data_IF_299985578794
#
_entry.id   IF_299985578794
#
_cell.length_a   1.000
_cell.length_b   1.000
_cell.length_c   1.000
_cell.angle_alpha   90.00
_cell.angle_beta   90.00
_cell.angle_gamma   90.00
#
_symmetry.space_group_name_H-M   'P 1'
#
loop_
_entity.id
_entity.type
_entity.pdbx_description
1 polymer ?
#
# COMPACT_ATOMS: atom_id res chain seq x y z
N UNK A 1 41.76 -70.96 -44.20
CA UNK A 1 40.18 -71.75 -44.16
C UNK A 1 39.62 -70.93 -43.44
N UNK A 2 38.12 -70.87 -44.51
CA UNK A 2 37.01 -70.54 -44.41
C UNK A 2 36.15 -69.34 -42.84
N UNK A 3 36.15 -68.30 -43.82
CA UNK A 3 34.88 -67.81 -44.43
C UNK A 3 33.77 -67.69 -42.92
N UNK A 4 32.82 -66.75 -42.90
CA UNK A 4 32.27 -66.37 -43.40
C UNK A 4 31.31 -64.58 -42.93
N UNK A 5 31.16 -63.77 -43.85
CA UNK A 5 30.76 -62.78 -43.86
C UNK A 5 29.18 -63.05 -43.31
N UNK A 6 28.47 -61.70 -42.15
CA UNK A 6 27.51 -61.31 -41.97
C UNK A 6 27.32 -59.92 -41.80
N UNK A 7 27.10 -58.77 -42.78
CA UNK A 7 26.27 -57.97 -42.50
C UNK A 7 24.93 -58.19 -41.85
N UNK A 8 24.66 -57.17 -40.59
CA UNK A 8 23.64 -57.18 -40.32
C UNK A 8 23.34 -56.07 -39.95
N UNK A 9 23.06 -54.77 -40.60
CA UNK A 9 22.62 -53.48 -40.62
C UNK A 9 21.49 -53.00 -39.48
N UNK A 10 21.25 -53.10 -38.33
CA UNK A 10 20.37 -52.46 -37.56
C UNK A 10 20.24 -50.84 -37.18
N UNK A 11 19.44 -50.39 -37.99
CA UNK A 11 19.01 -49.13 -37.62
C UNK A 11 18.41 -49.16 -36.32
N UNK A 12 19.19 -48.64 -35.40
CA UNK A 12 18.61 -47.90 -34.17
C UNK A 12 18.08 -46.64 -33.86
N UNK A 13 17.44 -46.65 -33.87
CA UNK A 13 15.78 -45.59 -33.14
C UNK A 13 16.95 -44.96 -32.43
N UNK A 14 17.37 -43.85 -32.67
CA UNK A 14 17.88 -43.01 -31.36
C UNK A 14 16.91 -42.39 -30.66
N UNK A 15 15.85 -43.21 -29.65
CA UNK A 15 14.94 -42.76 -28.69
C UNK A 15 15.83 -41.93 -28.13
N UNK A 16 14.81 -40.59 -28.03
CA UNK A 16 15.53 -39.02 -27.64
C UNK A 16 14.87 -38.68 -26.43
N UNK A 17 15.58 -40.06 -25.11
CA UNK A 17 14.83 -39.41 -23.61
C UNK A 17 15.44 -37.93 -23.54
N UNK A 18 14.17 -37.20 -23.71
CA UNK A 18 13.90 -36.07 -23.09
C UNK A 18 13.55 -36.19 -21.72
N UNK A 19 15.11 -36.14 -21.17
CA UNK A 19 15.46 -35.62 -19.85
C UNK A 19 14.46 -34.42 -19.64
N UNK A 20 13.47 -34.77 -18.46
CA UNK A 20 12.31 -33.41 -18.07
C UNK A 20 13.57 -32.88 -16.64
N UNK A 21 13.91 -32.08 -17.05
CA UNK A 21 15.01 -30.86 -15.95
C UNK A 21 13.60 -30.44 -14.85
N UNK A 22 13.85 -31.74 -13.84
CA UNK A 22 13.04 -31.15 -13.03
C UNK A 22 13.71 -29.61 -11.80
N UNK A 23 12.70 -28.80 -12.35
CA UNK A 23 12.80 -27.43 -11.96
C UNK A 23 12.62 -27.76 -9.92
N UNK A 24 13.62 -26.66 -9.50
CA UNK A 24 13.89 -27.17 -7.95
C UNK A 24 12.76 -26.07 -7.47
N UNK A 25 12.98 -26.08 -6.74
CA UNK A 25 11.21 -25.55 -5.46
C UNK A 25 11.22 -24.44 -5.65
N UNK A 26 12.39 -23.79 -5.59
CA UNK A 26 12.63 -21.84 -5.70
C UNK A 26 12.67 -21.69 -6.95
N UNK A 27 13.14 -22.11 -8.25
CA UNK A 27 13.15 -21.63 -9.56
C UNK A 27 11.23 -21.59 -9.69
N UNK A 28 10.50 -22.96 -9.31
CA UNK A 28 9.36 -23.24 -9.90
C UNK A 28 8.05 -21.96 -9.52
N UNK A 29 8.48 -21.87 -7.79
CA UNK A 29 7.69 -20.70 -7.34
C UNK A 29 8.40 -18.88 -7.93
N UNK A 30 9.35 -19.30 -8.37
CA UNK A 30 9.94 -17.87 -8.89
C UNK A 30 9.19 -17.63 -11.03
N UNK A 31 8.90 -19.26 -11.10
CA UNK A 31 8.22 -19.04 -12.21
C UNK A 31 6.75 -18.91 -12.19
N UNK A 32 6.10 -19.30 -11.15
CA UNK A 32 4.31 -19.06 -11.19
C UNK A 32 4.50 -17.63 -10.34
N UNK A 33 5.46 -17.12 -10.15
CA UNK A 33 5.20 -15.94 -9.54
C UNK A 33 5.26 -14.66 -10.80
N UNK A 34 6.28 -14.84 -11.93
CA UNK A 34 6.37 -14.23 -13.11
C UNK A 34 5.23 -14.15 -13.88
N UNK A 35 4.70 -15.73 -13.87
CA UNK A 35 3.73 -15.76 -15.01
C UNK A 35 2.45 -14.97 -14.45
N UNK A 36 2.02 -15.16 -13.28
CA UNK A 36 1.25 -14.21 -12.69
C UNK A 36 1.42 -12.52 -12.54
N UNK A 37 2.54 -12.23 -12.70
CA UNK A 37 2.22 -10.85 -12.81
C UNK A 37 1.95 -10.51 -14.38
N UNK A 38 2.17 -11.43 -15.30
CA UNK A 38 1.20 -11.24 -16.38
C UNK A 38 0.29 -11.57 -16.82
N UNK A 39 -0.17 -12.23 -16.40
CA UNK A 39 -1.58 -13.26 -16.93
C UNK A 39 -2.53 -12.47 -15.68
N UNK A 40 -2.51 -12.73 -14.56
CA UNK A 40 -2.81 -11.97 -13.54
C UNK A 40 -3.65 -13.29 -12.52
N UNK A 41 -4.14 -14.09 -13.25
CA UNK A 41 -5.05 -15.62 -12.87
C UNK A 41 -4.46 -16.82 -13.11
N UNK A 42 -4.16 -17.97 -13.17
CA UNK A 42 -3.99 -19.22 -13.74
C UNK A 42 -4.51 -19.98 -13.28
N UNK A 43 -5.01 -21.40 -13.73
CA UNK A 43 -5.10 -22.76 -13.35
C UNK A 43 -4.01 -23.38 -12.82
N UNK A 44 -4.18 -24.40 -12.35
CA UNK A 44 -3.08 -25.13 -12.15
C UNK A 44 -2.60 -26.24 -13.24
N UNK A 45 -3.39 -26.41 -14.19
CA UNK A 45 -3.03 -26.83 -15.32
C UNK A 45 -1.70 -26.21 -16.55
N UNK A 46 -2.42 -24.78 -16.21
CA UNK A 46 -1.49 -23.96 -17.07
C UNK A 46 0.01 -23.27 -16.51
N UNK A 47 0.04 -23.49 -14.88
CA UNK A 47 0.80 -23.81 -13.77
C UNK A 47 1.88 -25.63 -14.01
N UNK A 48 1.04 -25.97 -14.34
CA UNK A 48 1.82 -27.46 -15.18
C UNK A 48 2.54 -27.45 -16.28
N UNK A 49 2.15 -26.29 -17.45
CA UNK A 49 2.25 -26.19 -18.96
C UNK A 49 3.75 -25.82 -18.91
N UNK A 50 3.83 -24.63 -17.94
CA UNK A 50 4.76 -23.36 -17.51
C UNK A 50 5.87 -24.45 -16.75
N UNK A 51 5.92 -24.86 -15.70
CA UNK A 51 7.14 -25.63 -14.99
C UNK A 51 7.21 -27.25 -15.19
N UNK A 52 6.46 -27.49 -16.11
CA UNK A 52 6.39 -29.32 -16.33
C UNK A 52 6.21 -29.91 -15.44
N UNK A 53 5.76 -29.13 -14.32
CA UNK A 53 6.08 -30.76 -12.87
C UNK A 53 4.32 -30.84 -12.63
N UNK A 54 4.35 -31.74 -12.04
CA UNK A 54 2.37 -32.85 -11.97
C UNK A 54 1.90 -31.66 -11.22
N UNK A 55 0.77 -32.13 -11.35
CA UNK A 55 -0.46 -31.26 -11.15
C UNK A 55 -0.62 -30.86 -9.05
N UNK A 56 -0.19 -32.32 -8.88
CA UNK A 56 -0.19 -32.45 -7.77
C UNK A 56 1.09 -31.39 -6.83
N UNK A 57 2.03 -31.39 -7.40
CA UNK A 57 3.46 -30.59 -6.96
C UNK A 57 2.76 -29.17 -7.10
N UNK A 58 2.21 -28.81 -8.14
CA UNK A 58 1.55 -27.24 -8.14
C UNK A 58 0.68 -27.03 -7.46
N UNK A 59 -0.15 -28.05 -7.06
CA UNK A 59 -0.93 -27.18 -5.72
C UNK A 59 -0.26 -27.30 -4.24
N UNK A 60 0.50 -27.95 -3.97
CA UNK A 60 0.94 -27.78 -3.41
C UNK A 60 2.03 -26.53 -3.18
N UNK A 61 2.53 -26.13 -4.12
CA UNK A 61 3.78 -25.01 -4.61
C UNK A 61 2.49 -23.66 -4.31
N UNK A 62 1.53 -24.02 -4.25
CA UNK A 62 0.48 -22.99 -4.40
C UNK A 62 -0.20 -22.92 -3.09
N UNK A 63 -0.12 -23.96 -2.05
CA UNK A 63 -0.79 -23.96 -0.90
C UNK A 63 1.07 -22.78 -0.06
N UNK A 64 2.05 -23.61 -0.33
CA UNK A 64 3.17 -22.90 0.22
C UNK A 64 2.82 -21.73 -0.30
N UNK A 65 2.86 -20.72 -1.76
CA UNK A 65 3.11 -19.63 -1.95
C UNK A 65 1.39 -18.64 -1.27
N UNK A 66 0.38 -19.39 -1.37
CA UNK A 66 -0.96 -18.93 -0.57
C UNK A 66 -0.69 -18.38 0.99
N UNK A 67 0.62 -19.49 1.80
CA UNK A 67 0.54 -19.00 3.04
C UNK A 67 2.24 -18.77 3.78
N UNK A 68 2.67 -18.30 2.32
CA UNK A 68 3.61 -17.05 2.29
C UNK A 68 2.71 -15.78 2.00
N UNK A 69 1.97 -15.01 1.64
CA UNK A 69 0.96 -14.53 0.82
C UNK A 69 1.64 -13.62 -0.17
N UNK A 70 2.17 -14.65 -0.70
CA UNK A 70 2.36 -14.42 -2.52
C UNK A 70 1.99 -14.06 -3.63
N UNK A 71 0.83 -15.22 -3.49
CA UNK A 71 -0.99 -15.09 -4.26
C UNK A 71 -1.73 -15.52 -3.34
N UNK A 72 -2.69 -15.51 -3.88
CA UNK A 72 -4.23 -16.05 -3.60
C UNK A 72 -4.76 -16.98 -4.43
N UNK A 73 -5.21 -18.25 -3.66
CA UNK A 73 -5.51 -19.19 -4.03
C UNK A 73 -7.46 -19.22 -4.87
N UNK A 74 -7.81 -19.89 -5.65
CA UNK A 74 -8.93 -19.58 -5.41
C UNK A 74 -9.26 -21.57 -5.99
N UNK A 75 -10.65 -21.51 -6.63
CA UNK A 75 -10.83 -23.51 -6.85
C UNK A 75 -10.21 -23.66 -8.31
N UNK A 76 -9.52 -24.86 -8.00
CA UNK A 76 -8.36 -24.84 -9.60
C UNK A 76 -7.45 -23.73 -9.86
N UNK A 77 -6.95 -22.91 -9.21
CA UNK A 77 -5.55 -22.28 -9.54
C UNK A 77 -5.39 -21.11 -9.02
N UNK A 78 -4.93 -20.22 -8.83
CA UNK A 78 -4.00 -19.06 -8.35
C UNK A 78 -4.06 -17.51 -9.00
N UNK A 79 -4.02 -16.86 -8.22
CA UNK A 79 -4.25 -15.37 -8.84
C UNK A 79 -3.10 -14.16 -8.37
N UNK A 80 -2.66 -13.58 -8.70
CA UNK A 80 -1.44 -12.14 -7.93
C UNK A 80 -2.49 -12.05 -6.53
N UNK A 81 -1.53 -11.37 -6.16
CA UNK A 81 -1.84 -10.83 -5.67
C UNK A 81 -1.70 -9.24 -5.92
N UNK A 82 -2.92 -8.48 -5.58
CA UNK A 82 -3.29 -7.50 -6.62
C UNK A 82 -2.62 -6.21 -5.49
N UNK A 83 -1.37 -6.04 -5.75
CA UNK A 83 -0.78 -4.88 -4.44
C UNK A 83 0.72 -5.06 -5.22
N UNK A 84 0.85 -3.58 -5.20
CA UNK A 84 1.71 -2.97 -5.74
C UNK A 84 2.84 -2.73 -4.22
N UNK A 85 4.12 -3.27 -4.18
CA UNK A 85 4.83 -2.98 -3.01
C UNK A 85 5.72 -1.23 -3.57
N UNK A 86 5.37 -0.18 -2.68
CA UNK A 86 6.37 0.43 -3.07
C UNK A 86 7.56 0.74 -1.64
N UNK A 87 8.82 0.79 -2.09
CA UNK A 87 9.56 0.49 -1.49
C UNK A 87 10.62 1.83 -1.14
N UNK A 88 10.39 2.95 -2.15
CA UNK A 88 10.46 4.64 -2.32
C UNK A 88 9.82 5.35 -1.99
N UNK A 89 10.27 6.11 -1.32
CA UNK A 89 9.74 7.53 -1.07
C UNK A 89 10.09 8.66 -2.01
N UNK A 90 8.66 8.84 -3.09
CA UNK A 90 9.38 10.09 -3.51
C UNK A 90 9.13 11.53 -2.90
N UNK A 91 10.22 12.53 -3.13
CA UNK A 91 9.98 14.03 -2.73
C UNK A 91 8.61 14.68 -2.76
N UNK A 92 8.34 15.20 -1.53
CA UNK A 92 7.11 16.78 -1.70
C UNK A 92 6.61 16.96 -2.53
N UNK A 93 8.14 17.68 -2.94
CA UNK A 93 7.50 18.27 -4.60
C UNK A 93 7.00 17.61 -5.76
N UNK A 94 7.79 16.42 -5.72
CA UNK A 94 7.22 15.60 -6.61
C UNK A 94 5.32 14.99 -6.33
N UNK A 95 5.30 14.88 -5.16
CA UNK A 95 4.03 14.29 -4.80
C UNK A 95 2.88 15.19 -5.08
N UNK A 96 3.27 16.80 -4.45
CA UNK A 96 2.46 18.08 -4.83
C UNK A 96 2.04 17.82 -6.54
N UNK A 97 2.51 17.76 -7.21
CA UNK A 97 2.18 17.58 -8.73
C UNK A 97 1.30 16.56 -9.27
N UNK A 98 1.20 15.67 -8.74
CA UNK A 98 0.64 14.52 -9.10
C UNK A 98 -1.21 14.20 -8.26
N UNK A 99 -1.92 14.24 -9.03
CA UNK A 99 -3.31 13.89 -8.91
C UNK A 99 -3.78 15.09 -7.65
N UNK A 100 -3.30 16.30 -9.11
CA UNK A 100 -3.78 17.75 -8.25
C UNK A 100 -5.45 17.86 -8.12
N UNK A 101 -6.21 17.88 -9.07
CA UNK A 101 -7.66 17.79 -9.13
C UNK A 101 -8.39 16.71 -8.20
N UNK A 102 -7.85 15.74 -7.73
CA UNK A 102 -7.86 14.69 -6.87
C UNK A 102 -7.64 15.18 -5.08
N UNK A 103 -6.90 15.81 -5.51
CA UNK A 103 -6.19 15.92 -4.07
C UNK A 103 -7.24 17.51 -3.25
N UNK A 104 -7.46 17.87 -4.73
CA UNK A 104 -7.72 19.22 -3.93
C UNK A 104 -9.59 18.84 -3.76
N UNK A 105 -9.73 18.17 -4.64
CA UNK A 105 -11.29 17.48 -4.15
C UNK A 105 -11.78 17.43 -2.54
N UNK A 106 -10.84 16.07 -2.29
CA UNK A 106 -10.34 15.59 -1.01
C UNK A 106 -9.99 16.61 0.12
N UNK A 107 -9.41 17.17 -0.40
CA UNK A 107 -8.89 18.51 0.74
C UNK A 107 -10.09 19.54 0.99
N UNK A 108 -10.68 19.55 -0.11
CA UNK A 108 -12.30 20.35 -0.16
C UNK A 108 -13.16 19.89 0.75
N UNK A 109 -13.99 19.17 0.19
CA UNK A 109 -14.62 17.97 1.48
C UNK A 109 -13.90 18.07 2.69
N UNK A 110 -12.91 17.51 3.27
CA UNK A 110 -11.92 17.29 4.16
C UNK A 110 -11.91 18.54 5.06
N UNK A 111 -11.89 19.64 4.70
CA UNK A 111 -12.24 20.80 5.55
C UNK A 111 -13.53 21.18 5.59
N UNK A 112 -14.54 20.68 5.30
CA UNK A 112 -16.02 20.74 5.82
C UNK A 112 -16.57 20.13 6.68
N UNK A 113 -15.50 19.07 7.28
CA UNK A 113 -15.39 18.44 8.44
C UNK A 113 -14.73 19.31 10.06
N UNK A 114 -14.50 20.11 9.52
CA UNK A 114 -13.69 20.99 10.96
C UNK A 114 -14.86 21.42 11.47
N UNK A 115 -15.32 21.50 12.84
CA UNK A 115 -16.17 22.40 13.39
C UNK A 115 -15.27 23.57 14.73
N UNK A 116 -15.81 24.24 15.17
CA UNK A 116 -15.44 25.58 15.82
C UNK A 116 -14.62 25.05 17.07
N UNK A 117 -15.04 23.70 17.64
CA UNK A 117 -14.45 23.20 18.95
C UNK A 117 -13.41 22.66 18.79
N UNK A 118 -13.14 21.65 17.78
CA UNK A 118 -12.43 20.89 17.29
C UNK A 118 -10.48 21.01 18.17
N UNK A 119 -10.13 19.74 18.38
CA UNK A 119 -8.85 19.78 18.32
C UNK A 119 -8.00 19.16 17.51
N UNK A 120 -7.39 19.27 16.44
CA UNK A 120 -7.16 18.75 15.54
C UNK A 120 -5.63 18.18 15.17
N UNK A 121 -5.19 16.74 14.59
CA UNK A 121 -4.19 16.92 14.18
C UNK A 121 -4.50 16.63 12.53
N UNK A 122 -3.24 17.56 12.03
CA UNK A 122 -3.00 17.54 10.56
C UNK A 122 -1.29 16.67 10.37
N UNK A 123 -1.49 15.90 9.56
CA UNK A 123 -0.26 15.23 9.18
C UNK A 123 0.35 15.92 7.97
N UNK A 124 1.84 15.66 7.99
CA UNK A 124 2.74 16.94 6.79
C UNK A 124 2.43 15.15 5.59
N UNK A 125 1.67 15.98 5.48
CA UNK A 125 1.34 15.27 3.60
C UNK A 125 0.63 16.47 2.78
N UNK A 126 1.03 16.09 1.56
CA UNK A 126 0.76 16.82 0.43
C UNK A 126 -0.93 16.76 0.43
N UNK A 127 -2.10 16.17 0.48
CA UNK A 127 -3.18 16.27 0.33
C UNK A 127 -3.81 16.98 1.84
N UNK A 128 -3.07 16.88 2.63
CA UNK A 128 -3.15 17.79 4.59
C UNK A 128 -2.88 19.24 3.91
N UNK A 129 -2.08 19.14 3.54
CA UNK A 129 -1.46 20.88 3.18
C UNK A 129 -2.62 21.62 2.37
N UNK A 130 -3.18 20.56 1.24
CA UNK A 130 -4.23 21.09 0.60
C UNK A 130 -5.09 21.82 1.09
N UNK A 131 -5.72 20.91 2.49
CA UNK A 131 -7.13 20.85 3.19
C UNK A 131 -7.19 22.39 3.68
N UNK A 132 -5.60 22.40 4.38
CA UNK A 132 -5.76 23.92 5.25
C UNK A 132 -5.95 24.95 4.16
N UNK A 133 -5.66 24.72 2.62
CA UNK A 133 -6.25 26.20 1.96
C UNK A 133 -7.35 26.48 2.16
N UNK A 134 -7.95 25.40 2.23
CA UNK A 134 -10.13 25.22 2.26
C UNK A 134 -10.40 25.49 3.63
N UNK A 135 -9.37 25.68 4.72
CA UNK A 135 -9.95 25.71 6.05
C UNK A 135 -10.77 27.34 6.26
N UNK A 136 -11.72 27.58 6.42
CA UNK A 136 -12.50 28.98 6.63
C UNK A 136 -11.86 29.67 7.93
N UNK A 137 -13.03 30.14 8.17
CA UNK A 137 -12.72 30.76 10.00
C UNK A 137 -12.99 29.87 10.71
N UNK A 138 -12.71 29.54 12.06
CA UNK A 138 -12.84 28.60 12.50
C UNK A 138 -12.09 29.26 14.46
N UNK A 139 -12.88 29.13 15.39
CA UNK A 139 -12.29 28.82 16.67
C UNK A 139 -11.35 27.32 17.00
N UNK A 140 -11.50 26.70 16.24
CA UNK A 140 -10.72 24.85 15.95
C UNK A 140 -9.14 25.38 16.90
N UNK A 141 -8.48 24.37 17.22
CA UNK A 141 -7.06 24.39 16.99
C UNK A 141 -6.44 23.33 16.80
N UNK A 142 -5.62 23.50 15.96
CA UNK A 142 -4.66 22.55 15.30
C UNK A 142 -3.64 22.43 16.19
N UNK A 143 -2.69 21.21 15.46
CA UNK A 143 -1.30 20.39 16.06
C UNK A 143 -0.73 19.54 14.43
N UNK A 144 0.22 19.89 14.21
CA UNK A 144 1.20 19.22 13.03
C UNK A 144 2.05 19.00 13.71
N UNK A 145 2.47 17.68 12.66
CA UNK A 145 4.29 17.43 12.52
C UNK A 145 5.20 18.13 11.26
N UNK A 146 3.81 18.67 10.66
CA UNK A 146 4.63 19.57 9.31
C UNK A 146 4.37 20.89 9.05
N UNK A 147 6.48 21.38 9.08
CA UNK A 147 6.56 22.57 8.88
C UNK A 147 6.13 23.82 7.95
N UNK A 148 5.67 23.03 6.69
CA UNK A 148 4.98 24.02 6.09
C UNK A 148 3.36 24.12 6.13
N UNK A 149 2.89 22.75 6.93
CA UNK A 149 1.41 23.45 7.93
C UNK A 149 1.25 23.74 8.59
N UNK A 150 2.52 23.98 9.49
CA UNK A 150 2.56 25.05 10.56
C UNK A 150 2.45 26.60 10.23
N UNK A 151 3.37 26.60 9.27
CA UNK A 151 3.14 28.09 8.05
C UNK A 151 1.83 28.35 7.61
N UNK A 152 0.98 27.68 6.98
CA UNK A 152 -0.22 28.06 5.82
C UNK A 152 -1.59 28.15 7.28
N UNK A 153 -1.02 27.21 8.60
CA UNK A 153 -2.25 27.46 9.16
C UNK A 153 -2.13 28.93 10.15
N UNK A 154 -0.95 29.39 10.31
CA UNK A 154 -0.59 30.85 10.74
C UNK A 154 -1.13 31.50 10.29
N UNK A 155 -0.56 31.87 8.23
CA UNK A 155 -0.88 32.57 7.35
C UNK A 155 -2.96 33.04 7.50
N UNK A 156 -3.61 31.75 7.83
CA UNK A 156 -4.33 32.10 8.37
C UNK A 156 -5.05 32.14 9.81
N UNK A 157 -4.33 32.79 9.92
CA UNK A 157 -4.59 33.29 11.59
C UNK A 157 -5.34 32.19 12.90
N UNK A 158 -4.93 31.18 12.53
CA UNK A 158 -5.36 29.45 13.20
C UNK A 158 -4.50 29.31 13.67
N UNK A 159 -5.38 29.20 15.66
CA UNK A 159 -4.49 28.57 16.51
C UNK A 159 -3.96 27.13 16.22
N UNK A 160 -2.73 27.15 16.26
CA UNK A 160 -1.56 26.52 15.43
C UNK A 160 -0.09 25.72 16.69
N UNK A 161 -0.50 24.49 17.61
CA UNK A 161 0.53 24.16 18.10
C UNK A 161 2.05 23.08 16.91
N UNK A 162 3.00 23.50 16.61
CA UNK A 162 3.77 21.87 16.30
C UNK A 162 4.49 21.47 17.26
N UNK A 163 4.52 20.30 17.10
CA UNK A 163 4.83 18.52 17.66
C UNK A 163 6.93 19.28 17.73
N UNK A 164 7.33 19.10 18.97
CA UNK A 164 8.44 18.79 18.58
C UNK A 164 9.31 17.29 18.71
N UNK A 165 10.78 17.37 17.96
CA UNK A 165 10.92 16.09 17.53
C UNK A 165 11.90 16.91 16.25
N UNK A 166 12.64 15.37 15.40
CA UNK A 166 13.57 15.22 14.17
C UNK A 166 13.04 15.50 13.34
N UNK A 167 13.54 17.10 12.21
CA UNK A 167 12.84 17.12 11.03
C UNK A 167 13.74 16.17 10.01
N UNK A 168 12.91 16.08 8.95
CA UNK A 168 12.93 14.72 7.99
C UNK A 168 13.20 15.80 6.81
N UNK A 169 14.21 16.05 6.41
CA UNK A 169 14.63 16.86 5.29
C UNK A 169 13.39 16.91 4.02
N UNK A 170 13.22 15.52 3.68
CA UNK A 170 12.71 15.16 2.55
C UNK A 170 11.22 15.36 2.40
N UNK A 171 10.83 15.60 3.71
CA UNK A 171 9.53 15.49 3.80
C UNK A 171 8.62 16.96 4.55
N UNK A 172 10.44 17.88 5.09
CA UNK A 172 10.13 18.28 5.78
C UNK A 172 8.93 17.76 7.52
N UNK A 173 9.09 17.22 7.65
CA UNK A 173 7.82 16.61 8.78
C UNK A 173 9.04 16.17 10.35
N UNK A 174 8.02 16.14 11.28
CA UNK A 174 8.41 15.96 12.51
C UNK A 174 8.63 14.77 12.88
N UNK A 175 9.75 13.98 13.07
CA UNK A 175 9.22 12.43 13.29
C UNK A 175 10.10 12.01 14.19
N UNK A 176 9.89 10.49 14.84
CA UNK A 176 11.03 10.03 15.91
C UNK A 176 10.27 10.24 16.97
N UNK A 177 10.93 9.18 18.08
CA UNK A 177 10.27 9.10 19.40
C UNK A 177 9.92 10.07 20.16
N UNK A 178 10.44 11.32 20.18
CA UNK A 178 10.30 12.59 20.50
C UNK A 178 8.80 13.07 20.10
N UNK A 179 8.95 13.41 18.87
CA UNK A 179 7.71 13.54 18.35
C UNK A 179 6.28 13.10 19.17
N UNK A 180 6.91 11.74 19.13
CA UNK A 180 5.44 10.75 19.68
C UNK A 180 5.22 11.44 21.31
N UNK A 181 6.54 11.06 21.79
CA UNK A 181 6.40 11.97 23.42
C UNK A 181 5.46 13.28 23.28
N UNK A 182 5.92 14.16 22.35
CA UNK A 182 5.52 15.82 22.29
C UNK A 182 4.06 15.54 22.27
N UNK A 183 3.52 14.40 21.31
CA UNK A 183 1.73 14.03 21.22
C UNK A 183 1.09 13.28 22.08
N UNK A 184 1.51 12.71 23.14
CA UNK A 184 1.16 12.14 24.12
C UNK A 184 -0.17 13.26 25.08
N UNK A 185 0.78 14.28 25.27
CA UNK A 185 -0.06 15.45 26.17
C UNK A 185 -1.42 15.47 25.64
N UNK A 186 -1.67 15.48 24.31
CA UNK A 186 -3.14 15.54 24.01
C UNK A 186 -3.90 14.62 23.39
N UNK A 187 -5.24 15.04 23.11
CA UNK A 187 -6.00 13.98 22.80
C UNK A 187 -7.08 14.75 21.79
N UNK A 188 -7.13 14.34 20.04
CA UNK A 188 -7.62 14.65 19.33
C UNK A 188 -9.07 14.42 19.23
N UNK A 189 -10.32 15.36 18.50
CA UNK A 189 -11.38 15.24 18.29
C UNK A 189 -10.97 14.48 16.83
N UNK A 190 -10.16 14.81 16.58
CA UNK A 190 -10.09 14.27 14.67
C UNK A 190 -8.38 14.30 14.25
N UNK A 191 -8.11 13.64 14.00
CA UNK A 191 -6.81 13.60 12.55
C UNK A 191 -6.94 13.59 11.39
N UNK A 192 -6.37 14.41 10.44
CA UNK A 192 -6.41 13.99 9.54
C UNK A 192 -4.34 13.23 8.76
N UNK A 193 -5.20 12.61 8.14
CA UNK A 193 -3.67 11.52 7.95
C UNK A 193 -3.26 11.96 6.02
N UNK A 194 -2.33 11.60 5.52
CA UNK A 194 -1.94 11.21 4.43
C UNK A 194 -1.30 9.53 4.48
N UNK A 195 -1.23 8.61 3.42
CA UNK A 195 -0.72 7.32 3.05
C UNK A 195 -0.54 7.61 2.11
N UNK A 196 0.50 6.36 1.89
CA UNK A 196 0.89 5.81 0.61
C UNK A 196 0.91 4.59 0.29
N UNK A 197 -0.35 3.89 1.17
CA UNK A 197 -0.98 2.55 0.47
C UNK A 197 -2.29 2.26 1.48
N UNK A 198 -2.99 1.64 0.64
CA UNK A 198 -3.78 0.91 1.34
C UNK A 198 -4.37 -0.20 0.85
N UNK A 199 -4.27 -1.18 1.86
CA UNK A 199 -4.75 -2.07 1.37
C UNK A 199 -5.91 -3.24 2.68
N UNK A 200 -6.50 -4.15 2.36
CA UNK A 200 -7.61 -4.55 2.61
C UNK A 200 -6.82 -5.74 3.92
N UNK A 201 -5.70 -6.06 3.96
CA UNK A 201 -4.99 -7.15 4.94
C UNK A 201 -4.23 -6.02 5.61
N UNK A 202 -3.09 -5.12 5.38
CA UNK A 202 -2.18 -4.36 5.97
C UNK A 202 -2.53 -3.06 5.93
N UNK A 203 -3.92 -2.68 5.85
CA UNK A 203 -4.76 -1.18 6.34
C UNK A 203 -3.59 -0.09 5.61
N UNK A 204 -3.38 0.73 6.73
CA UNK A 204 -3.37 2.53 6.06
C UNK A 204 -1.30 2.24 6.27
N UNK A 205 -0.94 2.41 5.05
CA UNK A 205 0.92 1.98 5.09
C UNK A 205 1.37 3.50 5.02
N UNK A 206 2.68 3.53 5.03
CA UNK A 206 3.59 4.50 4.82
C UNK A 206 5.50 3.88 4.51
N UNK A 207 6.01 4.55 3.81
CA UNK A 207 7.57 3.88 3.32
C UNK A 207 8.61 4.20 4.67
N UNK A 208 8.25 4.70 5.58
CA UNK A 208 9.08 5.12 6.74
C UNK A 208 8.56 5.25 8.05
N UNK A 209 9.29 4.06 8.75
CA UNK A 209 9.23 3.73 10.38
C UNK A 209 8.56 4.80 11.44
N UNK A 210 9.77 5.84 11.71
CA UNK A 210 9.30 7.07 12.06
C UNK A 210 8.46 8.38 12.06
N UNK A 211 8.36 8.29 10.39
CA UNK A 211 6.27 8.96 10.36
C UNK A 211 5.36 7.90 10.58
N UNK A 212 5.42 6.66 10.67
CA UNK A 212 4.51 5.57 10.63
C UNK A 212 4.16 5.94 12.19
N UNK A 213 5.35 5.56 13.08
CA UNK A 213 5.17 6.30 14.55
C UNK A 213 4.29 7.21 14.91
N UNK A 214 4.29 8.25 14.28
CA UNK A 214 3.45 9.69 14.19
C UNK A 214 2.40 9.06 13.98
N UNK A 215 2.07 8.89 12.65
CA UNK A 215 0.56 8.43 12.38
C UNK A 215 -0.25 7.32 13.04
N UNK A 216 0.49 6.19 13.50
CA UNK A 216 0.10 5.67 14.41
C UNK A 216 -0.34 6.10 16.03
N UNK A 217 0.30 6.88 16.81
CA UNK A 217 -0.06 8.17 17.80
C UNK A 217 -0.99 9.26 17.29
N UNK A 218 -0.93 9.21 15.95
CA UNK A 218 -2.51 9.79 16.07
C UNK A 218 -3.67 9.46 15.85
N UNK A 219 -3.63 8.35 15.49
CA UNK A 219 -4.94 7.54 15.01
C UNK A 219 -5.30 6.97 16.57
N UNK A 220 -4.19 6.82 17.22
CA UNK A 220 -4.45 6.65 18.85
C UNK A 220 -4.96 7.06 19.76
N UNK A 221 -4.61 8.68 19.53
CA UNK A 221 -5.37 9.70 20.17
C UNK A 221 -6.54 10.53 19.29
N UNK A 222 -6.88 9.84 18.74
CA UNK A 222 -7.93 10.98 17.72
C UNK A 222 -9.31 10.22 18.35
N UNK A 223 -10.31 10.88 18.56
CA UNK A 223 -11.78 10.09 18.57
C UNK A 223 -12.02 9.59 16.97
N UNK A 224 -12.16 10.24 16.09
CA UNK A 224 -12.01 9.93 14.56
C UNK A 224 -10.85 10.44 13.79
N UNK A 225 -10.22 9.25 12.85
CA UNK A 225 -9.26 9.37 12.22
C UNK A 225 -9.97 9.42 10.79
N UNK A 226 -8.95 10.35 10.31
CA UNK A 226 -9.86 10.45 8.71
C UNK A 226 -8.53 10.95 7.72
N UNK A 227 -8.53 9.30 6.61
CA UNK A 227 -7.31 9.24 5.89
C UNK A 227 -7.46 9.87 4.55
N UNK A 228 -6.96 10.93 3.74
CA UNK A 228 -7.06 11.81 2.57
C UNK A 228 -6.28 10.75 1.40
N UNK A 229 -6.95 10.11 0.68
CA UNK A 229 -6.23 9.49 -0.02
C UNK A 229 -6.88 9.37 -1.55
N UNK A 230 -5.79 10.09 -2.63
CA UNK A 230 -6.46 9.91 -4.25
C UNK A 230 -6.43 8.39 -4.64
N UNK A 231 -7.13 8.06 -5.46
CA UNK A 231 -7.93 6.77 -5.59
C UNK A 231 -6.00 5.85 -6.37
N UNK A 232 -4.60 6.10 -6.58
CA UNK A 232 -4.19 5.77 -6.99
C UNK A 232 -3.09 4.87 -5.30
N UNK A 233 -3.76 5.52 -4.42
CA UNK A 233 -3.45 4.57 -3.15
C UNK A 233 -3.98 3.48 -3.05
N UNK A 234 -5.11 3.29 -3.23
CA UNK A 234 -5.90 1.72 -3.43
C UNK A 234 -4.82 0.33 -4.29
N UNK A 235 -4.94 -0.57 -3.20
CA UNK A 235 -3.87 -2.18 -3.73
C UNK A 235 -2.71 -1.75 -3.55
N UNK A 236 -2.26 -0.76 -2.76
CA UNK A 236 -0.93 -0.86 -2.53
C UNK A 236 -0.32 -1.13 -1.48
N UNK A 237 0.73 -1.61 -1.34
CA UNK A 237 1.76 -1.82 -0.02
C UNK A 237 3.02 -1.20 -0.12
N UNK A 238 3.30 -0.14 1.95
CA UNK A 238 4.39 -0.08 2.01
C UNK A 238 5.16 -0.41 3.15
N UNK A 239 6.43 -0.24 3.51
CA UNK A 239 7.31 -0.97 4.24
C UNK A 239 6.51 -0.81 5.69
N UNK A 240 5.42 0.16 6.07
CA UNK A 240 5.39 -0.14 7.42
C UNK A 240 3.85 0.65 7.57
N UNK A 241 3.08 -0.85 8.42
CA UNK A 241 1.48 -0.22 8.83
C UNK A 241 1.47 0.56 9.82
N UNK A 242 0.23 1.75 9.87
CA UNK A 242 0.56 3.06 10.87
C UNK A 242 -0.75 2.41 11.99
N UNK A 243 -2.38 1.72 10.76
CA UNK A 243 -3.12 1.66 11.11
C UNK A 243 -3.92 0.61 10.33
N UNK A 244 -4.85 -0.63 10.58
CA UNK A 244 -5.65 -1.20 10.08
C UNK A 244 -6.93 -0.42 9.64
N UNK A 245 -7.27 -0.98 8.90
CA UNK A 245 -7.99 -0.70 7.71
C UNK A 245 -9.48 -0.39 8.87
N UNK A 246 -10.18 -0.48 9.66
CA UNK A 246 -11.34 0.08 10.07
C UNK A 246 -10.95 0.65 11.29
N UNK A 247 -9.68 1.24 11.17
CA UNK A 247 -9.42 2.02 12.23
C UNK A 247 -9.49 3.61 11.62
N UNK A 248 -9.13 4.16 10.31
CA UNK A 248 -9.65 5.18 9.89
C UNK A 248 -10.58 5.38 8.97
N UNK A 249 -11.59 6.24 8.54
CA UNK A 249 -12.81 6.55 7.46
C UNK A 249 -11.58 6.96 6.40
N UNK A 250 -11.68 6.72 5.14
CA UNK A 250 -11.24 7.23 4.09
C UNK A 250 -12.39 8.47 3.17
N UNK A 251 -11.38 9.47 3.20
CA UNK A 251 -11.99 10.16 1.79
C UNK A 251 -11.21 10.02 0.52
N UNK A 252 -11.51 9.66 -0.66
CA UNK A 252 -11.03 9.69 -1.91
C UNK A 252 -11.79 10.54 -3.05
N UNK A 253 -11.04 10.49 -3.98
CA UNK A 253 -11.69 11.23 -5.42
C UNK A 253 -12.66 10.58 -6.10
N UNK A 254 -12.17 9.29 -5.71
CA UNK A 254 -12.90 7.51 -6.68
C UNK A 254 -12.59 6.33 -5.83
N UNK A 255 -13.62 5.51 -5.87
CA UNK A 255 -13.14 3.95 -4.59
C UNK A 255 -13.05 2.71 -6.14
N UNK A 256 -11.94 2.54 -6.07
CA UNK A 256 -11.49 1.82 -6.76
C UNK A 256 -12.13 0.57 -6.82
N UNK A 257 -12.46 -0.16 -5.79
CA UNK A 257 -12.69 -1.31 -5.20
C UNK A 257 -13.92 -1.43 -4.07
N UNK A 258 -15.48 -1.88 -4.49
CA UNK A 258 -16.12 -1.83 -3.36
C UNK A 258 -15.57 -2.71 -2.11
N UNK A 259 -14.60 -3.36 -2.23
CA UNK A 259 -14.45 -4.70 -1.27
C UNK A 259 -13.71 -3.48 0.40
N UNK A 260 -13.64 -2.13 0.11
CA UNK A 260 -13.18 -0.93 0.92
C UNK A 260 -14.57 -0.81 1.98
N UNK A 261 -15.38 -0.93 1.31
CA UNK A 261 -17.14 0.05 1.57
C UNK A 261 -17.30 -0.99 3.13
N UNK A 262 -16.80 -2.70 2.73
CA UNK A 262 -17.35 -3.68 3.88
C UNK A 262 -16.48 -2.93 5.29
N UNK A 263 -15.42 -2.61 5.23
CA UNK A 263 -14.39 -2.65 5.92
C UNK A 263 -14.13 -1.72 6.68
N UNK A 264 -14.44 -0.24 5.88
CA UNK A 264 -14.57 1.02 6.38
C UNK A 264 -15.25 2.29 5.87
N UNK A 265 -15.66 3.25 6.61
CA UNK A 265 -16.45 4.27 5.81
C UNK A 265 -15.70 4.93 4.61
N UNK A 266 -15.94 4.71 3.31
CA UNK A 266 -15.09 5.39 2.50
C UNK A 266 -16.15 6.55 1.90
N UNK A 267 -16.04 7.52 1.59
CA UNK A 267 -16.47 8.79 1.06
C UNK A 267 -15.91 9.29 -0.03
N UNK A 268 -16.34 9.28 -1.33
CA UNK A 268 -15.84 9.78 -2.77
C UNK A 268 -16.71 11.16 -2.73
N UNK A 269 -15.56 11.86 -3.62
CA UNK A 269 -15.98 13.16 -3.42
C UNK A 269 -16.08 12.97 -5.19
N UNK A 270 -15.40 13.08 -6.16
CA UNK A 270 -15.61 12.75 -7.14
C UNK A 270 -16.14 11.96 -7.99
N UNK A 271 -17.61 12.43 -8.23
CA UNK A 271 -18.67 11.43 -8.94
C UNK A 271 -19.20 11.80 -10.22
#
# INVERSE_FOLDING_TARGET
MCIRDRTNTHTGDVLVVQEAIIMMTEDRYTAILEALKEKKSMTVAEFTEITGASESTIRRDLIALDDMGKIKRFHGGAKAIEHEYITNEAPVSAKAQLNVEEKSAIAKYAATMINDEDFIFIDAGTSTALMIDYIGETNATFVTNGIAHAKRLLKKNLRTYMIGGLVKPITEAIIGAEAVNSMKKFNFTKCFLGTNGIHMDYGFTTVDVEEAMVKMEAVNRSYASIVLADSSKFDKVTAVTFAAIEKACIITDRLVNDKYIDATVVKEVLR
#
